data_IF_897170608843
#
_entry.id   IF_897170608843
#
_cell.length_a   1.000
_cell.length_b   1.000
_cell.length_c   1.000
_cell.angle_alpha   90.00
_cell.angle_beta   90.00
_cell.angle_gamma   90.00
#
_symmetry.space_group_name_H-M   'P 1'
#
loop_
_entity.id
_entity.type
_entity.pdbx_description
1 polymer ?
#
# COMPACT_ATOMS: atom_id res chain seq x y z
N UNK A 1 2.23 -19.99 -3.98
CA UNK A 1 1.77 -18.47 -4.04
C UNK A 1 2.37 -17.75 -3.57
N UNK A 2 1.92 -16.49 -3.59
CA UNK A 2 2.86 -14.91 -2.75
C UNK A 2 1.48 -14.34 -2.50
N UNK A 3 1.24 -13.77 -1.01
CA UNK A 3 0.73 -13.13 -0.30
C UNK A 3 1.02 -11.77 -0.28
N UNK A 4 2.26 -11.26 -0.16
CA UNK A 4 2.74 -10.10 0.21
C UNK A 4 3.60 -9.81 -1.05
N UNK A 5 3.18 -8.40 -1.03
CA UNK A 5 3.60 -7.30 -2.40
C UNK A 5 3.90 -6.04 -1.68
N UNK A 6 5.30 -6.08 -2.32
CA UNK A 6 6.16 -4.98 -1.76
C UNK A 6 6.18 -3.64 -3.06
N UNK A 7 5.97 -2.63 -2.74
CA UNK A 7 6.46 -1.42 -3.68
C UNK A 7 7.34 -0.48 -3.16
N UNK A 8 7.99 -0.07 -3.94
CA UNK A 8 8.98 1.44 -3.26
C UNK A 8 8.71 1.98 -4.83
N UNK A 9 9.15 3.61 -5.19
CA UNK A 9 9.70 4.28 -5.86
C UNK A 9 11.10 4.98 -6.20
N UNK A 10 10.96 4.99 -7.43
CA UNK A 10 12.37 5.73 -7.81
C UNK A 10 12.42 6.83 -8.08
N UNK A 11 11.13 7.82 -8.59
CA UNK A 11 10.90 8.90 -8.69
C UNK A 11 10.19 10.20 -7.47
N UNK A 12 10.21 9.62 -6.24
CA UNK A 12 9.57 10.27 -5.19
C UNK A 12 9.51 9.69 -3.88
N UNK A 13 9.59 9.93 -2.83
CA UNK A 13 9.52 9.24 -1.30
C UNK A 13 8.24 8.67 -0.80
N UNK A 14 8.30 7.48 -1.09
CA UNK A 14 7.41 6.84 -1.24
C UNK A 14 6.54 6.40 -0.08
N UNK A 15 7.34 7.20 1.29
CA UNK A 15 6.90 6.90 2.49
C UNK A 15 5.68 8.14 2.52
N UNK A 16 5.51 8.98 1.99
CA UNK A 16 4.11 9.69 1.16
C UNK A 16 3.07 9.69 0.89
N UNK A 17 3.37 8.54 0.63
CA UNK A 17 2.00 7.17 0.04
C UNK A 17 0.99 6.61 1.35
N UNK A 18 2.46 6.15 1.61
CA UNK A 18 2.19 5.44 3.12
C UNK A 18 1.24 6.72 3.74
N UNK A 19 1.74 7.54 4.37
CA UNK A 19 1.03 8.69 4.88
C UNK A 19 0.08 9.01 4.63
N UNK A 20 -0.37 9.22 3.46
CA UNK A 20 -2.02 9.31 2.57
C UNK A 20 -2.81 8.42 2.32
N UNK A 21 -2.06 6.97 2.51
CA UNK A 21 -2.72 5.77 3.01
C UNK A 21 -3.33 5.51 4.31
N UNK A 22 -2.57 5.96 5.24
CA UNK A 22 -2.83 6.22 6.72
C UNK A 22 -4.22 7.05 7.37
N UNK A 23 -3.82 8.58 6.13
CA UNK A 23 -4.99 9.30 6.67
C UNK A 23 -6.39 8.54 6.47
N UNK A 24 -6.11 7.64 5.32
CA UNK A 24 -7.53 7.45 4.54
C UNK A 24 -7.90 5.98 5.65
N UNK A 25 -7.11 5.55 6.75
CA UNK A 25 -7.22 4.79 7.71
C UNK A 25 -6.60 3.20 7.41
N UNK A 26 -5.96 3.11 6.18
CA UNK A 26 -5.47 1.76 5.68
C UNK A 26 -3.90 2.02 6.05
N UNK A 27 -3.48 0.84 7.15
CA UNK A 27 -2.54 0.29 7.43
C UNK A 27 -1.28 -0.31 7.05
N UNK A 28 -0.72 0.30 5.78
CA UNK A 28 0.67 -0.84 5.87
C UNK A 28 1.72 -0.48 6.15
N UNK A 29 2.85 -1.61 6.09
CA UNK A 29 3.55 -1.94 6.69
C UNK A 29 4.69 -1.11 6.25
N UNK A 30 5.36 0.26 6.39
CA UNK A 30 6.90 0.88 5.99
C UNK A 30 8.47 -0.83 6.18
N UNK A 31 8.66 -0.66 4.88
CA UNK A 31 10.40 -1.20 4.67
C UNK A 31 11.15 -0.10 4.91
N UNK A 32 12.27 -0.74 5.26
CA UNK A 32 14.11 0.20 5.23
C UNK A 32 14.62 -0.76 4.72
N UNK A 33 15.97 -0.20 3.62
CA UNK A 33 16.56 -0.98 3.34
C UNK A 33 16.35 -2.03 1.82
N UNK A 34 15.25 -1.96 1.02
CA UNK A 34 15.05 -0.27 0.25
C UNK A 34 13.93 0.06 1.04
N UNK A 35 14.21 1.42 0.74
CA UNK A 35 12.98 2.55 0.83
C UNK A 35 11.34 1.76 0.51
N UNK A 36 10.44 1.43 0.91
CA UNK A 36 9.51 1.12 0.42
C UNK A 36 8.27 0.89 1.34
N UNK A 37 7.71 0.17 0.87
CA UNK A 37 5.86 -0.12 2.04
C UNK A 37 5.43 -1.49 1.25
N UNK A 38 4.74 -2.30 1.80
CA UNK A 38 4.09 -3.47 2.29
C UNK A 38 2.78 -3.47 2.26
N UNK A 39 1.96 -4.46 1.06
CA UNK A 39 0.38 -5.60 1.98
C UNK A 39 0.68 -6.81 2.17
N UNK A 40 0.37 -7.56 3.13
CA UNK A 40 -0.28 -8.79 2.93
C UNK A 40 -1.14 -8.80 2.99
N UNK A 41 -1.56 -9.66 1.92
CA UNK A 41 -3.22 -9.94 1.42
C UNK A 41 -3.71 -10.91 2.17
N UNK A 42 -4.85 -11.02 2.41
CA UNK A 42 -5.26 -11.66 3.24
C UNK A 42 -6.99 -11.89 3.06
N UNK A 43 -7.49 -12.78 3.40
CA UNK A 43 -9.09 -13.37 2.74
C UNK A 43 -9.77 -12.42 2.64
N UNK A 44 -9.50 -11.27 3.84
CA UNK A 44 -10.80 -9.90 4.05
C UNK A 44 -10.30 -9.03 2.87
N UNK A 45 -8.64 -8.49 1.77
CA UNK A 45 -8.74 -8.08 1.10
C UNK A 45 -9.29 -8.80 -0.27
N UNK A 46 -10.14 -9.78 -0.64
CA UNK A 46 -10.79 -10.69 -1.35
C UNK A 46 -12.22 -10.26 -1.01
N UNK A 47 -13.02 -9.54 -0.25
CA UNK A 47 -13.77 -8.94 -0.33
C UNK A 47 -14.52 -8.06 -1.24
N UNK A 48 -15.54 -8.15 -1.72
CA UNK A 48 -15.74 -7.35 -3.21
C UNK A 48 -15.76 -5.49 -2.56
N UNK A 49 -14.71 -4.86 -3.34
CA UNK A 49 -14.83 -3.39 -3.45
C UNK A 49 -13.03 -2.95 -2.70
N UNK A 50 -12.80 -4.07 -1.78
CA UNK A 50 -11.72 -3.99 -0.58
C UNK A 50 -10.45 -3.62 -1.85
N UNK A 51 -9.83 -4.45 -2.16
CA UNK A 51 -9.01 -3.66 -3.34
C UNK A 51 -9.27 -2.87 -4.28
N UNK A 52 -10.38 -2.64 -4.80
CA UNK A 52 -10.52 -1.72 -5.70
C UNK A 52 -10.69 -0.47 -5.04
N UNK A 53 -10.88 -0.21 -3.91
CA UNK A 53 -11.14 0.89 -3.52
C UNK A 53 -9.05 1.74 -3.03
N UNK A 54 -8.41 0.33 -2.38
CA UNK A 54 -7.17 0.44 -1.95
C UNK A 54 -6.45 0.88 -3.21
N UNK A 55 -6.72 0.25 -4.35
CA UNK A 55 -5.70 0.89 -5.83
C UNK A 55 -6.28 2.52 -6.01
N UNK A 56 -7.49 2.81 -5.84
CA UNK A 56 -8.11 4.50 -6.28
C UNK A 56 -7.66 5.09 -5.16
N UNK A 57 -7.40 4.67 -4.33
CA UNK A 57 -7.28 5.61 -2.56
C UNK A 57 -5.19 5.58 -2.81
N UNK A 58 -4.68 4.28 -3.68
CA UNK A 58 -3.18 4.61 -3.60
C UNK A 58 -3.02 5.49 -4.11
N UNK A 59 -3.73 5.56 -5.88
CA UNK A 59 -3.33 6.98 -7.31
C UNK A 59 -3.66 8.09 -6.52
N UNK A 60 -4.75 7.99 -5.97
CA UNK A 60 -4.44 9.35 -5.24
C UNK A 60 -3.89 10.07 -4.00
N UNK A 61 -2.49 9.06 -3.97
CA UNK A 61 -1.67 9.66 -3.01
C UNK A 61 -0.31 9.38 -3.76
N UNK A 62 -0.04 9.35 -4.92
CA UNK A 62 1.09 9.34 -5.74
C UNK A 62 0.77 10.71 -7.09
#
# INVERSE_FOLDING_TARGET
>A
DVSVVAVGSKAFNIYYVLDGLRERGWHLNGLQNPAGLHIALTQLHTLPGVIEKLIEETRECV
#
